data_IF_083524114759
#
_entry.id   IF_083524114759
#
_cell.length_a   1.000
_cell.length_b   1.000
_cell.length_c   1.000
_cell.angle_alpha   90.00
_cell.angle_beta   90.00
_cell.angle_gamma   90.00
#
_symmetry.space_group_name_H-M   'P 1'
#
loop_
_entity.id
_entity.type
_entity.pdbx_description
1 polymer ?
#
# COMPACT_ATOMS: atom_id res chain seq x y z
N UNK A 1 -28.48 3.25 9.65
CA UNK A 1 -27.68 3.01 9.02
C UNK A 1 -27.80 1.19 9.03
N UNK A 2 -27.53 0.56 10.12
CA UNK A 2 -27.72 -0.74 11.09
C UNK A 2 -28.75 -0.71 12.42
N UNK A 3 -29.95 -0.68 12.11
CA UNK A 3 -31.59 -0.33 12.74
C UNK A 3 -30.84 0.14 14.15
N UNK A 4 -31.03 0.07 15.26
CA UNK A 4 -30.70 0.48 16.88
C UNK A 4 -29.21 0.22 17.07
N UNK A 5 -28.33 -0.41 16.58
CA UNK A 5 -27.20 -0.67 16.69
C UNK A 5 -26.41 0.63 17.01
N UNK A 6 -25.35 0.83 17.86
CA UNK A 6 -24.84 1.42 18.05
C UNK A 6 -23.31 1.45 17.26
N UNK A 7 -22.62 2.70 17.37
CA UNK A 7 -21.23 2.82 15.71
C UNK A 7 -20.27 1.43 16.83
N UNK A 8 -19.87 1.22 17.42
CA UNK A 8 -18.89 0.62 18.05
C UNK A 8 -19.52 -0.87 18.19
N UNK A 9 -20.91 -1.30 18.09
CA UNK A 9 -21.50 -2.97 18.15
C UNK A 9 -21.39 -3.42 17.51
N UNK A 10 -19.65 -3.67 17.48
CA UNK A 10 -19.02 -4.95 16.59
C UNK A 10 -19.59 -6.30 16.84
N UNK A 11 -20.60 -6.45 17.44
CA UNK A 11 -21.27 -7.75 17.53
C UNK A 11 -22.45 -7.56 16.53
N UNK A 12 -22.50 -6.53 16.10
CA UNK A 12 -24.05 -6.71 14.56
C UNK A 12 -22.68 -6.55 13.63
N UNK A 13 -23.26 -7.60 12.57
CA UNK A 13 -22.51 -7.91 11.17
C UNK A 13 -23.09 -6.55 10.24
N UNK A 14 -23.44 -5.88 10.54
CA UNK A 14 -24.19 -4.65 9.63
C UNK A 14 -23.19 -3.69 9.60
N UNK A 15 -22.82 -3.43 10.99
CA UNK A 15 -21.63 -2.55 11.69
C UNK A 15 -20.33 -2.90 11.04
N UNK A 16 -19.92 -4.09 11.71
CA UNK A 16 -18.63 -4.87 10.93
C UNK A 16 -18.46 -4.57 9.57
N UNK A 17 -19.43 -4.74 9.12
CA UNK A 17 -19.62 -4.90 7.02
C UNK A 17 -19.74 -3.24 6.72
N UNK A 18 -20.48 -2.25 7.66
CA UNK A 18 -20.25 -0.37 7.56
C UNK A 18 -18.95 -0.64 7.60
N UNK A 19 -17.99 -0.58 8.96
CA UNK A 19 -16.27 -0.11 8.40
C UNK A 19 -15.62 -0.68 7.93
N UNK A 20 -16.20 -2.29 7.33
CA UNK A 20 -14.95 -2.61 6.40
C UNK A 20 -15.28 -1.66 4.78
N UNK A 21 -16.26 -1.56 4.46
CA UNK A 21 -16.48 -0.29 3.64
C UNK A 21 -15.91 0.82 3.49
N UNK A 22 -16.33 1.38 4.60
CA UNK A 22 -15.75 2.83 4.67
C UNK A 22 -15.15 3.39 4.98
N UNK A 23 -13.91 2.52 5.46
CA UNK A 23 -12.62 2.36 6.12
C UNK A 23 -11.83 2.63 4.71
N UNK A 24 -11.77 1.82 4.19
CA UNK A 24 -11.19 1.37 2.55
C UNK A 24 -11.68 2.87 1.40
N UNK A 25 -12.49 3.10 2.19
CA UNK A 25 -13.20 4.69 1.11
C UNK A 25 -12.82 5.84 1.63
N UNK A 26 -12.99 5.97 2.83
CA UNK A 26 -12.07 6.71 3.62
C UNK A 26 -10.37 7.47 2.84
N UNK A 27 -10.03 5.81 2.49
CA UNK A 27 -8.45 6.47 1.92
C UNK A 27 -8.43 6.55 0.65
N UNK A 28 -9.49 6.03 -0.29
CA UNK A 28 -9.60 5.58 -1.54
C UNK A 28 -10.13 7.02 -2.22
N UNK A 29 -10.69 7.72 -1.37
CA UNK A 29 -11.47 8.98 -1.84
C UNK A 29 -10.62 10.17 -2.22
N UNK A 30 -10.07 10.31 -1.07
CA UNK A 30 -8.93 11.43 -0.82
C UNK A 30 -8.01 11.23 -1.73
N UNK A 31 -7.47 9.84 -1.90
CA UNK A 31 -6.49 9.38 -2.93
C UNK A 31 -6.92 9.86 -4.28
N UNK A 32 -8.04 9.52 -4.73
CA UNK A 32 -8.74 9.68 -5.54
C UNK A 32 -8.97 10.86 -6.56
N UNK A 33 -9.07 12.00 -5.90
CA UNK A 33 -9.08 13.51 -5.76
C UNK A 33 -8.25 14.06 -5.47
N UNK A 34 -6.65 13.51 -5.62
CA UNK A 34 -5.50 14.19 -5.13
C UNK A 34 -4.60 13.57 -6.63
N UNK A 35 -5.20 12.17 -7.11
CA UNK A 35 -5.11 12.43 -8.34
C UNK A 35 -5.38 13.13 -9.49
N UNK A 36 -6.66 13.88 -9.69
CA UNK A 36 -7.29 14.66 -10.32
C UNK A 36 -6.56 15.73 -10.74
N UNK A 37 -5.72 16.11 -11.85
CA UNK A 37 -5.54 17.08 -12.40
C UNK A 37 -5.87 18.55 -12.03
N UNK A 38 -6.64 18.54 -10.86
CA UNK A 38 -7.39 19.68 -10.29
C UNK A 38 -6.18 20.48 -9.62
N UNK A 39 -6.10 22.30 -9.57
CA UNK A 39 -5.28 22.40 -9.22
C UNK A 39 -6.08 22.84 -6.85
N UNK A 40 -4.90 22.03 -6.33
CA UNK A 40 -4.98 22.27 -4.91
C UNK A 40 -5.04 23.72 -4.40
N UNK A 41 -7.12 24.19 -3.51
CA UNK A 41 -7.03 24.83 -2.95
C UNK A 41 -5.85 25.14 -1.93
N UNK A 42 -5.39 26.34 -1.72
CA UNK A 42 -4.04 26.95 -0.93
C UNK A 42 -4.17 25.93 0.53
N UNK A 43 -5.34 25.80 1.34
CA UNK A 43 -5.02 25.67 2.37
C UNK A 43 -4.74 23.66 2.65
N UNK A 44 -5.14 23.52 1.36
CA UNK A 44 -4.32 21.55 1.20
C UNK A 44 -3.12 21.93 0.73
N UNK A 45 -2.24 22.81 0.15
CA UNK A 45 -1.06 23.08 -0.23
C UNK A 45 -0.20 23.29 0.67
N UNK A 46 -0.80 24.08 1.88
CA UNK A 46 0.14 23.96 3.48
C UNK A 46 0.45 22.88 3.80
N UNK A 47 -0.79 21.96 3.85
CA UNK A 47 -0.63 21.10 4.54
C UNK A 47 0.02 20.07 3.90
N UNK A 48 -0.03 19.84 2.63
CA UNK A 48 0.59 18.51 1.44
C UNK A 48 2.32 19.32 1.80
N UNK A 49 2.75 20.26 1.87
CA UNK A 49 4.09 20.88 1.93
C UNK A 49 4.58 20.43 3.38
N UNK A 50 3.67 20.24 4.26
CA UNK A 50 4.18 19.74 5.77
C UNK A 50 4.29 17.88 5.33
N UNK A 51 3.94 17.32 4.89
CA UNK A 51 4.18 15.79 4.92
C UNK A 51 4.63 15.53 3.19
N UNK A 52 5.59 16.43 2.38
CA UNK A 52 6.73 16.46 1.60
C UNK A 52 7.92 16.38 1.90
N UNK A 53 7.92 15.39 1.64
CA UNK A 53 9.75 14.41 1.55
C UNK A 53 10.77 15.87 1.26
N UNK A 54 11.42 16.46 2.53
CA UNK A 54 11.74 17.85 1.96
C UNK A 54 13.22 17.66 1.29
N UNK A 55 14.45 16.94 1.48
CA UNK A 55 14.42 16.67 0.51
C UNK A 55 14.05 14.78 -0.41
N UNK A 56 14.18 14.71 -1.90
CA UNK A 56 13.67 13.22 -2.08
C UNK A 56 15.12 12.84 -2.42
N UNK A 57 15.67 11.42 -2.82
CA UNK A 57 16.23 10.29 -2.99
C UNK A 57 17.17 10.84 -4.18
N UNK A 58 16.56 10.89 -5.47
CA UNK A 58 17.09 11.08 -6.43
C UNK A 58 17.63 12.68 -6.22
N UNK A 59 16.74 13.61 -5.98
CA UNK A 59 17.62 15.39 -5.50
C UNK A 59 18.87 15.20 -4.63
N UNK A 60 18.32 13.77 -3.64
CA UNK A 60 19.81 13.91 -2.61
C UNK A 60 21.18 13.27 -3.41
N UNK A 61 20.84 12.24 -4.19
CA UNK A 61 21.96 11.48 -5.20
C UNK A 61 22.49 12.32 -5.88
N UNK A 62 21.81 13.64 -6.25
CA UNK A 62 22.18 14.38 -7.72
C UNK A 62 22.84 15.15 -6.92
N UNK A 63 23.17 16.03 -5.67
CA UNK A 63 23.82 16.65 -4.97
C UNK A 63 24.78 16.31 -4.53
N UNK A 64 25.25 14.85 -4.01
CA UNK A 64 25.76 13.98 -3.84
C UNK A 64 27.07 13.36 -4.72
N UNK A 65 26.47 13.22 -6.28
CA UNK A 65 27.28 12.80 -7.23
C UNK A 65 27.48 13.45 -8.61
N UNK A 66 28.53 12.97 -9.25
CA UNK A 66 28.53 14.03 -10.61
C UNK A 66 27.86 13.23 -11.43
N UNK A 67 27.56 13.88 -12.28
CA UNK A 67 26.52 13.90 -13.60
C UNK A 67 27.12 12.49 -14.26
N UNK A 68 26.25 11.58 -14.47
CA UNK A 68 26.62 9.98 -15.23
C UNK A 68 25.47 9.71 -16.43
N UNK A 69 25.85 9.07 -17.46
CA UNK A 69 24.88 9.10 -18.58
C UNK A 69 23.61 8.17 -18.33
N UNK A 70 22.65 8.54 -18.70
CA UNK A 70 21.27 7.63 -18.72
C UNK A 70 20.70 6.81 -19.80
N UNK A 71 21.34 5.87 -19.62
CA UNK A 71 20.52 4.72 -20.22
C UNK A 71 19.44 4.15 -19.40
N UNK A 72 18.54 3.20 -19.38
CA UNK A 72 17.33 2.59 -18.68
C UNK A 72 17.82 1.16 -18.70
N UNK A 73 18.15 0.50 -18.09
CA UNK A 73 18.66 -0.92 -17.89
C UNK A 73 17.22 -1.78 -18.31
N UNK A 74 17.00 -2.84 -19.35
CA UNK A 74 15.99 -3.54 -19.85
C UNK A 74 15.57 -4.80 -18.36
N UNK A 75 16.42 -5.16 -17.87
CA UNK A 75 15.68 -6.04 -16.92
C UNK A 75 14.71 -5.25 -15.88
N UNK A 76 14.21 -4.15 -15.55
CA UNK A 76 13.49 -3.17 -14.77
C UNK A 76 12.21 -3.52 -15.40
N UNK A 77 12.31 -3.34 -16.91
CA UNK A 77 11.07 -3.03 -17.74
C UNK A 77 10.53 -4.32 -17.65
N UNK A 78 10.47 -5.57 -17.84
CA UNK A 78 10.31 -7.14 -17.83
C UNK A 78 9.50 -6.90 -16.13
N UNK A 79 9.96 -6.90 -15.19
CA UNK A 79 9.88 -6.78 -13.60
C UNK A 79 8.32 -5.60 -13.56
N UNK A 80 8.49 -4.45 -13.98
CA UNK A 80 7.83 -3.67 -14.06
C UNK A 80 5.88 -3.88 -15.05
N UNK A 81 6.38 -4.75 -15.80
CA UNK A 81 4.96 -5.48 -16.86
C UNK A 81 3.86 -6.38 -15.96
N UNK A 82 4.71 -6.67 -15.36
CA UNK A 82 4.12 -8.24 -14.63
C UNK A 82 3.63 -7.85 -13.41
N UNK A 83 4.05 -6.92 -12.68
CA UNK A 83 3.21 -6.10 -11.35
C UNK A 83 2.14 -5.74 -11.91
N UNK A 84 2.18 -4.74 -12.61
CA UNK A 84 1.16 -4.14 -13.33
C UNK A 84 0.03 -5.29 -13.42
N UNK A 85 0.11 -5.96 -14.77
CA UNK A 85 -0.37 -6.57 -14.72
C UNK A 85 -1.79 -7.77 -13.58
N UNK A 86 -0.85 -8.18 -12.96
CA UNK A 86 -1.62 -8.57 -11.26
C UNK A 86 -1.99 -7.73 -10.83
N UNK A 87 -1.60 -6.89 -10.38
CA UNK A 87 -2.45 -5.41 -9.51
C UNK A 87 -3.84 -4.85 -10.37
N UNK A 88 -3.74 -4.60 -12.01
CA UNK A 88 -5.00 -4.33 -12.82
C UNK A 88 -5.52 -5.62 -12.94
N UNK A 89 -5.17 -7.08 -13.06
CA UNK A 89 -6.22 -7.91 -13.40
C UNK A 89 -7.08 -8.27 -12.11
N UNK A 90 -6.36 -8.45 -10.98
CA UNK A 90 -6.98 -8.35 -9.60
C UNK A 90 -7.83 -7.75 -9.74
N UNK A 91 -7.66 -6.25 -9.28
CA UNK A 91 -8.54 -4.96 -9.01
C UNK A 91 -9.30 -5.23 -9.83
N UNK A 92 -9.62 -5.55 -11.09
CA UNK A 92 -10.78 -5.84 -12.52
C UNK A 92 -11.69 -6.71 -11.83
N UNK A 93 -11.28 -7.73 -11.71
CA UNK A 93 -11.64 -8.91 -11.47
C UNK A 93 -12.53 -8.88 -10.13
N UNK A 94 -11.96 -8.55 -9.11
CA UNK A 94 -12.66 -7.83 -7.79
C UNK A 94 -13.52 -6.95 -7.96
N UNK A 95 -13.35 -5.95 -9.03
CA UNK A 95 -14.31 -4.80 -8.79
C UNK A 95 -15.67 -5.25 -9.59
N UNK A 96 -15.58 -6.33 -10.64
CA UNK A 96 -16.81 -7.20 -11.29
C UNK A 96 -17.41 -8.20 -10.36
N UNK A 97 -16.72 -8.81 -9.39
CA UNK A 97 -17.54 -9.58 -8.24
C UNK A 97 -18.02 -8.91 -7.26
N UNK A 98 -17.68 -7.64 -7.09
CA UNK A 98 -18.27 -6.72 -5.96
C UNK A 98 -20.07 -6.37 -6.93
N UNK A 99 -19.58 -6.00 -8.13
CA UNK A 99 -20.98 -5.07 -8.40
C UNK A 99 -21.95 -6.54 -9.01
N UNK A 100 -21.18 -7.65 -9.57
CA UNK A 100 -22.02 -8.40 -9.43
C UNK A 100 -22.87 -9.09 -8.41
N UNK A 101 -22.26 -9.09 -7.03
CA UNK A 101 -22.74 -9.26 -5.52
C UNK A 101 -23.76 -8.36 -5.19
N UNK A 102 -23.40 -6.87 -5.75
CA UNK A 102 -24.26 -6.02 -5.34
C UNK A 102 -25.82 -6.08 -6.84
N UNK A 103 -25.51 -6.68 -7.29
CA UNK A 103 -26.46 -6.82 -8.66
C UNK A 103 -27.51 -8.14 -7.80
N UNK A 104 -26.51 -9.45 -7.59
CA UNK A 104 -27.66 -10.09 -6.71
C UNK A 104 -28.36 -9.79 -5.63
N UNK A 105 -27.96 -9.20 -4.94
CA UNK A 105 -28.82 -8.42 -3.52
C UNK A 105 -29.84 -7.95 -4.14
N UNK A 106 -29.71 -6.84 -5.01
CA UNK A 106 -30.66 -6.52 -6.05
C UNK A 106 -31.99 -7.29 -6.19
N UNK A 107 -31.36 -8.04 -6.75
CA UNK A 107 -32.41 -8.84 -7.72
C UNK A 107 -33.04 -9.80 -6.73
N UNK A 108 -32.55 -9.95 -5.52
CA UNK A 108 -33.01 -11.43 -4.77
C UNK A 108 -33.47 -10.90 -3.38
N UNK A 109 -33.76 -9.64 -3.25
CA UNK A 109 -33.91 -8.60 -1.81
C UNK A 109 -35.60 -8.30 -2.08
N UNK A 110 -36.38 -8.71 -1.67
CA UNK A 110 -37.95 -8.70 -1.57
C UNK A 110 -38.20 -7.01 -0.49
N UNK A 111 -37.24 -6.71 0.33
CA UNK A 111 -36.53 -5.40 0.69
C UNK A 111 -35.69 -4.66 0.73
N UNK A 112 -35.53 -4.07 -0.30
CA UNK A 112 -34.26 -3.34 -0.44
C UNK A 112 -34.08 -2.24 0.36
N UNK A 113 -32.83 -2.75 1.42
CA UNK A 113 -32.63 -2.07 2.16
C UNK A 113 -30.84 -1.06 1.34
N UNK A 114 -31.30 0.19 1.23
CA UNK A 114 -30.36 0.98 0.39
C UNK A 114 -28.82 1.00 0.89
N UNK A 115 -28.90 0.55 2.40
CA UNK A 115 -27.49 0.44 2.74
C UNK A 115 -26.97 -1.30 2.61
N UNK A 116 -27.32 -2.25 2.91
CA UNK A 116 -26.84 -3.39 2.17
C UNK A 116 -26.48 -3.56 0.62
N UNK A 117 -27.00 -2.28 -0.41
CA UNK A 117 -26.55 -2.22 -1.69
C UNK A 117 -25.20 -1.50 -1.94
N UNK A 118 -25.72 -0.16 -0.77
CA UNK A 118 -24.19 0.54 -1.00
C UNK A 118 -22.92 0.19 -0.90
N UNK A 119 -22.61 -1.14 0.28
CA UNK A 119 -21.63 -1.82 0.71
C UNK A 119 -20.85 -2.04 -0.14
N UNK A 120 -21.75 -3.53 -1.44
CA UNK A 120 -20.63 -3.92 -2.21
C UNK A 120 -19.98 -2.97 -3.21
N UNK A 121 -21.04 -2.26 -3.59
CA UNK A 121 -20.58 -0.92 -4.50
C UNK A 121 -19.24 0.26 -3.97
N UNK A 122 -19.37 0.44 -2.56
CA UNK A 122 -18.15 1.12 -2.00
C UNK A 122 -16.82 0.31 -2.03
N UNK A 123 -17.12 -1.09 -1.62
CA UNK A 123 -15.89 -1.93 -2.05
C UNK A 123 -14.98 -2.08 -3.33
N UNK A 124 -16.52 -2.02 -4.22
CA UNK A 124 -16.31 -1.94 -5.77
C UNK A 124 -15.29 -1.00 -6.38
N UNK A 125 -15.71 0.20 -5.82
CA UNK A 125 -15.23 1.32 -6.51
C UNK A 125 -13.47 1.50 -5.66
N UNK A 126 -13.46 1.06 -4.36
CA UNK A 126 -11.91 0.69 -3.97
C UNK A 126 -10.94 0.03 -4.91
N UNK A 127 -12.16 -1.03 -4.88
CA UNK A 127 -11.09 -2.07 -6.12
C UNK A 127 -10.07 -1.29 -7.22
N UNK A 128 -11.98 -0.88 -8.26
CA UNK A 128 -11.51 0.16 -9.26
C UNK A 128 -10.46 1.09 -9.06
N UNK A 129 -10.50 1.76 -8.09
CA UNK A 129 -9.05 2.71 -7.72
C UNK A 129 -7.95 1.72 -7.80
N UNK A 130 -7.73 0.73 -7.64
CA UNK A 130 -6.27 -0.27 -7.29
C UNK A 130 -6.16 -0.92 -8.72
N UNK A 131 -7.10 -0.78 -9.50
CA UNK A 131 -6.63 -0.97 -10.99
C UNK A 131 -6.55 -0.11 -11.88
N UNK A 132 -7.09 1.02 -11.45
CA UNK A 132 -6.89 2.40 -12.42
C UNK A 132 -5.63 2.35 -11.53
N UNK A 133 -5.21 3.12 -10.76
CA UNK A 133 -3.80 3.39 -10.19
C UNK A 133 -2.62 2.17 -10.96
N UNK A 134 -2.74 1.26 -10.97
CA UNK A 134 -1.81 0.39 -10.72
C UNK A 134 -1.56 0.92 -13.21
N UNK A 135 -2.89 1.12 -13.48
CA UNK A 135 -2.81 1.53 -15.13
C UNK A 135 -2.13 2.71 -15.26
N UNK A 136 -2.64 3.48 -14.41
CA UNK A 136 -2.46 5.05 -14.33
C UNK A 136 -0.48 5.69 -13.77
N UNK A 137 -0.43 4.82 -13.41
CA UNK A 137 1.27 4.45 -12.85
C UNK A 137 1.57 3.65 -12.67
N UNK A 138 2.42 2.84 -13.39
CA UNK A 138 2.99 1.52 -13.34
C UNK A 138 3.95 1.45 -11.99
N UNK A 139 3.33 0.69 -10.78
CA UNK A 139 4.52 0.52 -9.64
C UNK A 139 5.84 0.29 -9.96
N UNK A 140 7.09 1.46 -10.11
CA UNK A 140 8.31 0.77 -10.20
C UNK A 140 8.98 0.41 -8.65
N UNK A 141 8.19 1.10 -7.64
CA UNK A 141 8.56 0.52 -6.91
C UNK A 141 7.64 0.77 -5.69
N UNK A 142 7.68 0.60 -4.27
CA UNK A 142 6.55 0.21 -3.31
C UNK A 142 5.41 1.11 -3.14
N UNK A 143 3.96 1.25 -4.05
CA UNK A 143 3.05 2.15 -4.13
C UNK A 143 2.48 2.25 -2.57
N UNK A 144 2.94 3.14 -1.75
CA UNK A 144 2.22 3.34 -0.49
C UNK A 144 0.75 3.45 -0.24
N UNK A 145 0.11 4.01 -1.33
CA UNK A 145 -1.19 4.29 -1.13
C UNK A 145 -2.24 2.76 -1.45
N UNK A 146 -1.31 2.19 -2.38
CA UNK A 146 -2.10 0.47 -2.88
C UNK A 146 -1.99 -0.03 -1.53
N UNK A 147 -0.13 -0.23 -0.69
CA UNK A 147 -0.34 -0.63 0.58
C UNK A 147 -1.34 -0.35 1.26
N UNK A 148 -1.90 1.05 1.89
CA UNK A 148 -2.59 1.51 2.51
C UNK A 148 -4.36 0.74 2.30
N UNK A 149 -4.27 0.61 0.83
CA UNK A 149 -5.52 0.16 0.94
C UNK A 149 -5.85 -1.61 0.81
N UNK A 150 -4.74 -2.03 0.75
CA UNK A 150 -5.02 -3.56 0.83
C UNK A 150 -5.09 -4.22 2.97
N UNK A 151 -3.56 -3.35 3.46
CA UNK A 151 -4.36 -3.51 5.08
C UNK A 151 -5.62 -3.09 4.92
N UNK A 152 -5.93 -1.78 4.85
CA UNK A 152 -7.61 -2.03 5.38
C UNK A 152 -8.52 -3.08 4.85
N UNK A 153 -8.02 -3.35 3.87
CA UNK A 153 -9.31 -4.36 2.99
C UNK A 153 -9.07 -5.83 3.58
N UNK A 154 -8.18 -6.16 4.10
CA UNK A 154 -7.26 -7.62 4.72
C UNK A 154 -7.54 -6.81 6.14
N UNK A 155 -7.87 -5.68 7.31
CA UNK A 155 -8.47 -5.82 8.12
C UNK A 155 -9.67 -5.68 8.52
N UNK A 156 -10.67 -5.06 7.08
CA UNK A 156 -11.92 -5.32 7.18
C UNK A 156 -12.48 -6.93 6.91
N UNK A 157 -11.45 -7.27 5.53
CA UNK A 157 -12.12 -8.83 5.32
C UNK A 157 -12.15 -9.82 6.94
N UNK A 158 -10.90 -9.69 7.66
CA UNK A 158 -10.28 -10.15 8.88
C UNK A 158 -11.86 -9.98 9.70
N UNK A 159 -11.99 -8.81 9.76
CA UNK A 159 -13.66 -8.22 10.42
C UNK A 159 -15.00 -9.39 10.30
N UNK A 160 -14.99 -8.78 8.89
CA UNK A 160 -16.45 -9.24 8.36
C UNK A 160 -15.91 -11.23 8.56
N UNK A 161 -15.11 -11.90 7.99
CA UNK A 161 -14.84 -13.35 8.49
C UNK A 161 -14.58 -13.82 9.38
N UNK A 162 -14.19 -13.09 10.93
CA UNK A 162 -13.82 -13.84 11.91
C UNK A 162 -15.13 -12.99 12.65
N UNK A 163 -15.98 -12.00 12.55
CA UNK A 163 -17.17 -12.03 12.79
C UNK A 163 -18.28 -13.26 12.38
N UNK A 164 -18.41 -13.80 11.14
CA UNK A 164 -19.10 -14.82 10.98
C UNK A 164 -18.75 -16.21 11.98
N UNK A 165 -17.65 -16.20 12.08
CA UNK A 165 -17.05 -17.26 12.95
C UNK A 165 -17.29 -17.57 13.96
N UNK A 166 -16.91 -16.34 14.61
CA UNK A 166 -17.51 -15.46 16.77
C UNK A 166 -19.30 -16.00 16.42
N UNK A 167 -19.81 -15.56 15.53
CA UNK A 167 -21.44 -15.59 15.83
C UNK A 167 -21.53 -17.11 15.88
N UNK A 168 -21.31 -17.79 14.70
CA UNK A 168 -21.38 -19.38 15.01
C UNK A 168 -20.72 -20.25 15.74
N UNK A 169 -19.71 -19.42 16.70
CA UNK A 169 -18.76 -20.90 17.71
C UNK A 169 -19.60 -19.92 18.98
N UNK A 170 -20.19 -18.71 19.05
CA UNK A 170 -21.29 -18.66 20.39
C UNK A 170 -22.71 -18.66 20.03
N UNK A 171 -22.99 -19.57 18.86
CA UNK A 171 -24.23 -19.84 18.77
C UNK A 171 -25.45 -18.65 19.05
N UNK A 172 -24.96 -17.68 18.60
CA UNK A 172 -25.95 -16.49 17.84
C UNK A 172 -26.08 -16.18 16.90
N UNK A 173 -25.65 -17.04 15.91
CA UNK A 173 -25.71 -16.90 14.14
C UNK A 173 -25.46 -18.25 13.58
N UNK A 174 -25.91 -18.53 12.48
CA UNK A 174 -25.38 -19.51 11.34
C UNK A 174 -24.45 -19.10 10.42
N UNK A 175 -23.65 -19.91 10.16
CA UNK A 175 -22.70 -19.94 9.21
C UNK A 175 -23.50 -19.46 7.69
N UNK A 176 -23.00 -18.68 7.27
CA UNK A 176 -23.33 -18.36 5.76
C UNK A 176 -22.98 -19.24 4.73
N UNK A 177 -23.65 -19.17 4.21
CA UNK A 177 -23.63 -20.71 3.13
C UNK A 177 -22.48 -21.06 2.34
N UNK A 178 -22.17 -21.92 2.09
CA UNK A 178 -20.52 -22.61 1.88
C UNK A 178 -19.64 -21.49 0.66
N UNK A 179 -20.74 -20.93 -0.79
CA UNK A 179 -20.37 -20.32 -1.58
C UNK A 179 -19.82 -18.75 -1.04
N UNK A 180 -20.54 -18.37 0.21
CA UNK A 180 -20.29 -16.78 0.65
C UNK A 180 -18.59 -17.32 1.25
N UNK A 181 -18.77 -18.20 2.61
CA UNK A 181 -17.70 -18.52 2.92
C UNK A 181 -16.46 -18.96 2.01
N UNK A 182 -16.32 -19.16 1.32
CA UNK A 182 -15.03 -19.76 -0.06
C UNK A 182 -15.16 -18.05 -0.55
N UNK A 183 -15.83 -17.34 -0.72
CA UNK A 183 -15.95 -16.00 -1.50
C UNK A 183 -15.03 -14.76 -0.64
N UNK A 184 -15.50 -14.73 0.48
CA UNK A 184 -14.49 -13.99 1.74
C UNK A 184 -13.20 -14.63 2.08
N UNK A 185 -12.79 -16.15 2.00
CA UNK A 185 -12.04 -16.42 2.38
C UNK A 185 -10.91 -15.85 1.21
N UNK A 186 -11.34 -16.49 -0.28
CA UNK A 186 -10.85 -16.15 -1.37
C UNK A 186 -10.41 -14.76 -1.36
N UNK A 187 -11.26 -13.67 -0.82
CA UNK A 187 -11.11 -12.70 -1.15
C UNK A 187 -10.24 -12.26 -0.24
N UNK A 188 -10.02 -12.77 0.80
CA UNK A 188 -8.78 -12.38 2.24
C UNK A 188 -7.19 -12.46 1.48
N UNK A 189 -7.25 -14.23 0.98
CA UNK A 189 -6.17 -14.83 0.14
C UNK A 189 -5.69 -13.77 -0.51
N UNK A 190 -6.40 -13.28 -1.84
CA UNK A 190 -6.13 -12.51 -2.95
C UNK A 190 -5.31 -11.19 -2.10
N UNK A 191 -6.11 -10.50 -1.74
CA UNK A 191 -5.55 -9.22 -0.74
C UNK A 191 -4.04 -9.85 -0.38
N UNK A 192 -4.38 -10.80 0.79
CA UNK A 192 -2.71 -10.68 1.13
C UNK A 192 -1.74 -11.48 0.16
N UNK A 193 -1.93 -12.13 -1.21
CA UNK A 193 -1.28 -11.71 -2.18
C UNK A 193 -0.58 -10.62 -2.44
N UNK A 194 -1.78 -9.76 -2.91
CA UNK A 194 -1.35 -8.22 -3.26
C UNK A 194 -0.72 -7.56 -2.09
N UNK A 195 -0.66 -8.00 -1.26
CA UNK A 195 0.16 -7.01 -0.05
C UNK A 195 1.45 -7.74 0.01
N UNK A 196 1.70 -8.62 0.10
CA UNK A 196 2.71 -9.58 0.20
C UNK A 196 3.81 -9.13 -1.13
N UNK A 197 2.97 -9.13 -2.38
CA UNK A 197 3.56 -8.62 -3.71
C UNK A 197 4.10 -7.28 -3.66
N UNK A 198 3.29 -6.65 -3.03
CA UNK A 198 3.81 -4.90 -2.44
C UNK A 198 4.59 -5.13 -1.68
N UNK A 199 4.63 -5.73 -0.53
CA UNK A 199 5.64 -5.31 0.77
C UNK A 199 7.61 -6.06 0.40
N UNK A 200 7.32 -6.77 -1.08
CA UNK A 200 8.09 -7.14 -1.58
C UNK A 200 9.03 -6.12 -2.66
N UNK A 201 8.41 -4.97 -2.60
CA UNK A 201 8.80 -4.37 -3.90
C UNK A 201 9.81 -3.30 -2.94
N UNK A 202 10.69 -3.04 -3.51
CA UNK A 202 12.09 -2.57 -3.36
C UNK A 202 11.10 -0.56 -3.16
N UNK A 203 11.54 -0.05 -2.17
CA UNK A 203 11.22 1.20 -1.37
C UNK A 203 11.67 2.28 -2.28
N UNK A 204 12.79 1.89 -2.93
CA UNK A 204 13.75 3.27 -4.13
C UNK A 204 14.50 2.38 -4.92
N UNK A 205 14.85 2.48 -6.06
CA UNK A 205 15.49 2.44 -6.87
C UNK A 205 16.95 2.79 -6.98
N UNK A 206 18.54 2.03 -6.90
CA UNK A 206 19.32 2.89 -6.66
C UNK A 206 19.28 3.74 -8.29
N UNK A 207 19.52 4.69 -8.63
CA UNK A 207 20.17 5.58 -9.46
C UNK A 207 21.42 4.65 -10.00
N UNK A 208 21.98 5.45 -11.26
CA UNK A 208 23.04 4.95 -12.08
C UNK A 208 24.40 5.77 -11.10
N UNK A 209 23.83 6.71 -10.42
CA UNK A 209 25.33 7.46 -9.53
C UNK A 209 25.65 6.26 -8.24
N UNK A 210 24.50 5.70 -8.00
CA UNK A 210 24.99 4.62 -7.10
C UNK A 210 25.00 3.40 -7.52
N UNK A 211 26.37 2.57 -7.56
CA UNK A 211 26.88 1.44 -8.32
C UNK A 211 26.33 0.02 -7.08
N UNK A 212 25.26 -0.38 -7.69
CA UNK A 212 24.72 -1.78 -7.16
C UNK A 212 25.96 -2.86 -6.09
N UNK A 213 26.52 -2.74 -6.28
CA UNK A 213 27.53 -3.68 -5.72
C UNK A 213 28.22 -2.85 -4.29
N UNK A 214 28.27 -1.16 -4.36
CA UNK A 214 28.42 -0.82 -3.38
C UNK A 214 27.48 -0.23 -2.67
N UNK A 215 26.25 -1.31 -2.27
CA UNK A 215 24.84 -1.24 -1.54
C UNK A 215 25.27 -2.00 -0.50
N UNK A 216 25.42 -1.89 0.59
CA UNK A 216 25.34 -2.75 1.78
C UNK A 216 26.69 -2.76 2.33
N UNK A 217 27.88 -2.29 1.12
CA UNK A 217 29.51 -2.17 1.79
C UNK A 217 29.86 -0.42 1.90
N UNK A 218 29.86 0.21 0.97
CA UNK A 218 29.93 1.86 1.29
C UNK A 218 28.97 2.44 1.22
N UNK A 219 27.54 1.97 0.37
CA UNK A 219 26.34 3.21 0.87
C UNK A 219 25.29 1.84 1.87
N UNK A 220 24.43 2.95 2.30
CA UNK A 220 23.51 2.06 2.92
C UNK A 220 22.51 1.97 2.70
N UNK A 221 22.07 0.38 2.88
CA UNK A 221 20.76 -0.39 2.16
C UNK A 221 19.93 0.26 2.53
N UNK A 222 19.35 0.65 3.44
CA UNK A 222 18.34 1.39 4.02
C UNK A 222 17.68 1.70 2.89
N UNK A 223 17.59 2.69 2.16
CA UNK A 223 17.17 3.48 0.72
C UNK A 223 16.59 2.31 -0.50
N UNK A 224 17.17 1.17 -0.09
CA UNK A 224 16.89 0.07 -1.13
C UNK A 224 16.63 -1.11 -1.39
N UNK A 225 15.99 -1.05 0.31
CA UNK A 225 15.41 -2.30 0.39
C UNK A 225 14.25 -2.52 0.16
N UNK A 226 13.45 -3.72 0.48
CA UNK A 226 12.45 -4.08 -0.06
C UNK A 226 11.16 -3.54 1.29
N UNK A 227 10.21 -2.97 1.20
CA UNK A 227 9.26 -2.49 1.74
C UNK A 227 9.29 -3.13 3.62
N UNK A 228 9.22 -4.21 3.32
CA UNK A 228 8.86 -5.48 4.39
C UNK A 228 10.65 -5.20 5.15
N UNK A 229 11.80 -5.51 4.32
CA UNK A 229 12.71 -4.95 5.00
C UNK A 229 13.11 -4.05 5.45
N UNK A 230 12.29 -2.81 5.09
CA UNK A 230 12.61 -1.54 5.85
C UNK A 230 11.76 -1.78 7.11
N UNK A 231 10.28 -2.43 7.04
CA UNK A 231 9.44 -2.14 8.14
C UNK A 231 10.10 -2.92 8.88
N UNK A 232 10.57 -4.55 8.83
CA UNK A 232 11.15 -4.96 10.22
C UNK A 232 12.88 -4.95 10.19
N UNK A 233 13.39 -3.91 9.58
CA UNK A 233 15.04 -3.51 9.96
C UNK A 233 16.22 -4.54 9.35
N UNK A 234 15.26 -5.11 8.49
CA UNK A 234 16.22 -6.56 7.88
C UNK A 234 17.42 -5.84 7.27
N UNK A 235 17.13 -4.55 7.01
CA UNK A 235 18.70 -3.96 6.12
C UNK A 235 19.83 -3.71 7.04
N UNK A 236 19.60 -3.64 8.38
CA UNK A 236 20.64 -3.76 9.40
C UNK A 236 21.78 -5.36 9.77
N UNK A 237 20.62 -6.24 9.36
CA UNK A 237 21.22 -7.36 9.79
C UNK A 237 22.22 -7.63 9.79
N UNK A 238 23.38 -7.76 8.07
CA UNK A 238 24.18 -8.30 7.63
C UNK A 238 25.56 -6.84 8.73
N UNK A 239 25.07 -6.21 9.55
CA UNK A 239 25.72 -5.44 9.89
C UNK A 239 26.55 -6.26 11.23
N UNK A 240 25.01 -6.15 11.96
CA UNK A 240 25.12 -7.51 13.12
C UNK A 240 25.23 -8.74 12.73
N UNK A 241 25.67 -9.34 12.25
CA UNK A 241 26.19 -10.48 11.78
C UNK A 241 27.75 -10.20 11.47
N UNK A 242 28.26 -9.06 11.17
CA UNK A 242 29.25 -8.76 11.41
C UNK A 242 30.12 -8.47 12.05
N UNK A 243 29.55 -8.22 13.44
CA UNK A 243 29.96 -7.65 14.49
C UNK A 243 29.70 -8.65 15.33
N UNK A 244 29.25 -10.01 15.18
CA UNK A 244 29.32 -10.90 15.80
C UNK A 244 30.46 -12.38 15.72
N UNK A 245 31.36 -11.90 14.49
CA UNK A 245 32.64 -12.39 13.68
C UNK A 245 33.50 -11.42 13.65
N UNK A 246 33.44 -10.45 13.88
CA UNK A 246 34.89 -9.49 14.05
C UNK A 246 34.43 -7.99 14.77
N UNK A 247 35.55 -7.46 15.44
CA UNK A 247 35.30 -6.05 15.69
C UNK A 247 35.11 -5.07 14.91
N UNK A 248 34.22 -4.27 14.92
CA UNK A 248 33.51 -3.54 13.68
C UNK A 248 34.88 -2.25 13.74
N UNK A 249 34.99 -1.99 12.38
CA UNK A 249 35.78 -0.62 11.97
C UNK A 249 34.95 0.42 11.76
N UNK A 250 35.67 1.57 11.47
CA UNK A 250 35.02 2.69 10.28
C UNK A 250 34.70 2.12 9.22
N UNK A 251 35.76 1.58 8.55
CA UNK A 251 35.52 1.04 6.96
C UNK A 251 34.38 0.21 6.48
N UNK A 252 34.21 -0.60 8.06
CA UNK A 252 33.15 -1.56 8.02
C UNK A 252 31.43 -0.81 8.33
N UNK A 253 31.56 0.48 8.41
CA UNK A 253 30.55 0.95 8.69
C UNK A 253 30.02 1.56 7.10
N UNK A 254 28.73 1.60 6.35
CA UNK A 254 28.18 2.16 5.55
C UNK A 254 27.76 3.87 5.73
N UNK A 255 28.35 4.65 5.02
CA UNK A 255 27.96 5.71 5.12
C UNK A 255 26.32 5.92 5.35
N UNK A 256 26.13 7.63 6.08
CA UNK A 256 24.41 7.98 6.19
C UNK A 256 23.91 7.76 4.95
N UNK A 257 22.85 7.74 4.70
CA UNK A 257 21.24 7.76 3.89
C UNK A 257 22.25 8.67 3.10
N UNK A 258 21.92 8.86 1.33
CA UNK A 258 22.07 10.21 0.80
C UNK A 258 21.14 11.34 1.62
N UNK A 259 20.09 10.82 1.98
CA UNK A 259 18.89 12.36 2.20
C UNK A 259 18.95 12.96 3.60
N UNK A 260 20.07 12.07 4.79
CA UNK A 260 20.74 12.29 5.64
C UNK A 260 21.77 13.33 5.76
N UNK A 261 22.55 13.17 4.46
CA UNK A 261 23.65 13.65 4.61
C UNK A 261 23.97 15.46 4.55
N UNK A 262 24.85 15.63 5.13
CA UNK A 262 24.89 17.33 5.79
C UNK A 262 25.24 18.13 4.17
N UNK A 263 25.58 17.47 3.36
CA UNK A 263 26.27 18.38 1.73
C UNK A 263 24.58 18.28 1.62
N UNK A 264 23.60 17.31 1.21
CA UNK A 264 22.58 17.88 0.64
C UNK A 264 21.60 18.61 1.20
N UNK A 265 21.26 18.28 2.50
CA UNK A 265 20.86 19.06 3.42
C UNK A 265 20.85 20.44 3.55
N UNK A 266 22.17 20.67 3.64
CA UNK A 266 22.96 21.98 3.76
C UNK A 266 22.57 22.70 2.29
N UNK A 267 23.07 22.51 0.95
CA UNK A 267 22.34 22.65 -0.03
C UNK A 267 21.53 23.12 -0.94
N UNK A 268 20.27 22.22 0.18
CA UNK A 268 18.84 22.42 0.01
C UNK A 268 18.15 23.43 0.82
N UNK A 269 18.94 23.93 2.10
CA UNK A 269 18.58 24.67 2.77
C UNK A 269 18.85 26.32 2.30
N UNK A 270 20.10 26.00 1.46
CA UNK A 270 20.76 27.56 0.94
C UNK A 270 20.21 27.97 0.22
N UNK A 271 19.35 26.69 -0.67
CA UNK A 271 18.71 27.40 -2.11
C UNK A 271 17.10 27.47 -2.08
N UNK A 272 16.48 27.19 -0.67
CA UNK A 272 15.34 27.79 0.00
C UNK A 272 15.58 29.05 0.70
N UNK A 273 16.23 29.25 1.36
CA UNK A 273 16.57 31.14 1.43
C UNK A 273 16.51 31.84 0.30
#
# INVERSE_FOLDING_TARGET
>A
MCGNSGPFNFEDACVRSSWSAVLALLVVLPLSIAYLPVQPPGALKKFKAAFTTYLTLDEAEALNFPPQELSVEEPQIAALRWRTLVFTFTGLLQTIGWIASAVLYFLSADQVNAWTLTQPLLAAFSWLYTAVRAVASPPITAPYDLFSVYVLQVAGGILILGGHLFDSAVGVGTLPPTPVLMALSVNILVVFVLLYVTVQMPINLPSRRVKKEDIGHSVSPEDYTKLLGWLTFSWVYPLVKLGKVKTLNDNDIWRLSPTMQSRAVFLKFRGTM
#
